data_IF_005861729399
#
_entry.id   IF_005861729399
#
_cell.length_a   1.000
_cell.length_b   1.000
_cell.length_c   1.000
_cell.angle_alpha   90.00
_cell.angle_beta   90.00
_cell.angle_gamma   90.00
#
_symmetry.space_group_name_H-M   'P 1'
#
loop_
_entity.id
_entity.type
_entity.pdbx_description
1 polymer ?
#
# COMPACT_ATOMS: atom_id res chain seq x y z
N UNK A 1 26.66 9.22 11.80
CA UNK A 1 25.71 7.97 12.63
C UNK A 1 25.16 9.07 14.21
N UNK A 2 24.16 9.12 14.55
CA UNK A 2 23.42 9.84 15.81
C UNK A 2 23.63 8.79 16.79
N UNK A 3 24.19 8.34 17.74
CA UNK A 3 24.11 7.83 18.78
C UNK A 3 23.11 7.24 19.59
N UNK A 4 21.94 6.30 19.24
CA UNK A 4 21.18 5.90 19.57
C UNK A 4 20.89 5.74 21.27
N UNK A 5 22.34 5.62 21.92
CA UNK A 5 21.89 5.35 23.60
C UNK A 5 21.79 6.68 24.12
N UNK A 6 21.81 7.96 24.00
CA UNK A 6 21.88 9.25 24.88
C UNK A 6 20.57 9.82 24.40
N UNK A 7 19.18 9.20 23.64
CA UNK A 7 18.03 10.14 23.83
C UNK A 7 16.84 8.73 24.34
N UNK A 8 16.67 8.90 25.73
CA UNK A 8 15.43 8.04 26.00
C UNK A 8 13.76 8.48 25.41
N UNK A 9 13.59 9.85 25.09
CA UNK A 9 12.53 10.27 24.70
C UNK A 9 12.72 9.53 22.63
N UNK A 10 13.93 9.69 22.52
CA UNK A 10 13.70 9.51 21.21
C UNK A 10 12.91 8.01 20.89
N UNK A 11 13.86 7.15 21.78
CA UNK A 11 13.34 5.65 21.97
C UNK A 11 11.84 4.95 22.15
N UNK A 12 11.23 5.98 23.90
CA UNK A 12 10.04 5.89 23.62
C UNK A 12 8.97 6.88 22.54
N UNK A 13 9.46 7.68 21.56
CA UNK A 13 9.01 7.79 20.54
C UNK A 13 8.41 6.91 19.29
N UNK A 14 9.67 6.23 19.47
CA UNK A 14 9.30 4.85 18.12
C UNK A 14 8.83 4.26 18.64
N UNK A 15 8.93 3.39 20.10
CA UNK A 15 8.36 2.28 20.54
C UNK A 15 6.69 2.76 20.62
N UNK A 16 6.54 3.87 20.96
CA UNK A 16 4.93 4.31 20.29
C UNK A 16 4.47 4.45 19.53
N UNK A 17 5.41 4.78 18.39
CA UNK A 17 5.08 4.91 16.71
C UNK A 17 5.15 3.60 16.21
N UNK A 18 5.64 2.61 16.65
CA UNK A 18 5.32 1.12 16.11
C UNK A 18 4.54 0.60 16.67
N UNK A 19 3.90 1.04 17.92
CA UNK A 19 2.20 0.36 18.82
C UNK A 19 1.22 0.61 18.37
N UNK A 20 1.53 2.00 17.65
CA UNK A 20 -0.07 2.76 16.56
C UNK A 20 0.06 1.90 14.77
N UNK A 21 0.83 1.92 14.75
CA UNK A 21 0.94 1.00 13.48
C UNK A 21 1.04 -0.35 13.56
N UNK A 22 0.98 -1.29 14.10
CA UNK A 22 0.54 -2.65 14.81
C UNK A 22 -0.69 -2.34 15.26
N UNK A 23 -1.25 -1.90 15.57
CA UNK A 23 -3.00 -1.44 16.48
C UNK A 23 -3.83 -1.28 14.72
N UNK A 24 -3.10 -0.45 14.08
CA UNK A 24 -3.62 -0.28 12.52
C UNK A 24 -3.45 -1.41 12.12
N UNK A 25 -2.45 -1.74 11.84
CA UNK A 25 -2.21 -3.09 10.89
C UNK A 25 -3.24 -4.11 11.20
N UNK A 26 -3.38 -4.62 12.92
CA UNK A 26 -3.88 -5.69 13.03
C UNK A 26 -5.55 -5.35 12.76
N UNK A 27 -5.76 -4.05 12.91
CA UNK A 27 -7.28 -3.48 12.60
C UNK A 27 -7.77 -4.08 11.60
N UNK A 28 -6.69 -3.80 10.77
CA UNK A 28 -7.09 -3.98 8.98
C UNK A 28 -6.55 -5.37 8.52
N UNK A 29 -6.12 -6.34 9.20
CA UNK A 29 -6.02 -7.57 9.18
C UNK A 29 -7.22 -7.92 8.54
N UNK A 30 -8.09 -8.20 8.97
CA UNK A 30 -9.56 -9.38 8.08
C UNK A 30 -10.07 -8.56 6.83
N UNK A 31 -9.79 -6.96 6.45
CA UNK A 31 -9.98 -6.93 5.70
C UNK A 31 -9.21 -7.42 4.30
N UNK A 32 -7.66 -7.48 4.45
CA UNK A 32 -6.51 -7.79 4.00
C UNK A 32 -6.73 -9.24 3.97
N UNK A 33 -7.12 -9.80 4.33
CA UNK A 33 -7.08 -11.63 4.21
C UNK A 33 -7.92 -12.22 3.44
N UNK A 34 -9.40 -11.44 4.29
CA UNK A 34 -10.76 -11.20 3.23
C UNK A 34 -10.41 -11.18 1.58
N UNK A 35 -9.83 -10.26 1.20
CA UNK A 35 -9.44 -9.88 -0.03
C UNK A 35 -8.27 -10.64 -0.97
N UNK A 36 -7.40 -11.05 0.28
CA UNK A 36 -6.23 -11.90 -0.57
C UNK A 36 -7.29 -13.75 -0.71
N UNK A 37 -7.41 -13.99 0.08
CA UNK A 37 -8.42 -15.09 -0.09
C UNK A 37 -9.79 -15.23 -1.11
N UNK A 38 -10.30 -13.84 -1.75
CA UNK A 38 -11.00 -13.82 -2.89
C UNK A 38 -10.59 -13.69 -3.80
N UNK A 39 -8.96 -13.07 -3.67
CA UNK A 39 -7.82 -12.90 -4.74
C UNK A 39 -7.40 -14.70 -5.15
N UNK A 40 -7.23 -14.84 -4.42
CA UNK A 40 -6.83 -17.16 -4.84
C UNK A 40 -7.60 -17.27 -5.03
N UNK A 41 -8.89 -17.44 -4.70
CA UNK A 41 -10.47 -18.32 -5.49
C UNK A 41 -10.43 -18.04 -6.49
N UNK A 42 -10.70 -16.25 -6.84
CA UNK A 42 -10.26 -16.32 -8.49
C UNK A 42 -9.69 -16.67 -9.29
N UNK A 43 -7.97 -16.61 -8.83
CA UNK A 43 -7.44 -17.55 -9.61
C UNK A 43 -7.32 -18.92 -10.08
N UNK A 44 -7.30 -19.42 -8.76
CA UNK A 44 -8.32 -20.81 -9.05
C UNK A 44 -9.28 -21.33 -9.89
N UNK A 45 -10.60 -20.50 -9.86
CA UNK A 45 -11.50 -20.41 -11.08
C UNK A 45 -11.31 -20.28 -12.34
N UNK A 46 -10.27 -19.28 -12.36
CA UNK A 46 -10.07 -18.63 -13.61
C UNK A 46 -8.69 -19.24 -14.56
N UNK A 47 -8.11 -20.24 -13.65
CA UNK A 47 -6.97 -20.74 -14.06
C UNK A 47 -6.72 -21.58 -15.21
N UNK A 48 -7.68 -21.90 -15.94
CA UNK A 48 -7.94 -22.67 -17.38
C UNK A 48 -8.63 -21.71 -18.74
N UNK A 49 -8.15 -20.40 -18.29
CA UNK A 49 -8.87 -19.88 -19.60
C UNK A 49 -8.03 -19.43 -20.77
N UNK A 50 -8.71 -19.16 -22.06
CA UNK A 50 -7.97 -19.11 -23.05
C UNK A 50 -6.67 -17.99 -23.25
N UNK A 51 -5.86 -17.85 -23.85
CA UNK A 51 -4.51 -17.14 -24.23
C UNK A 51 -5.23 -15.57 -23.71
N UNK A 52 -6.06 -15.87 -25.36
CA UNK A 52 -6.36 -14.56 -25.81
C UNK A 52 -7.54 -13.55 -25.01
N UNK A 53 -8.08 -14.03 -24.36
CA UNK A 53 -9.51 -14.22 -22.72
C UNK A 53 -8.78 -13.52 -21.89
N UNK A 54 -6.97 -14.17 -21.54
CA UNK A 54 -6.09 -14.15 -20.12
C UNK A 54 -5.85 -12.46 -20.56
N UNK A 55 -5.32 -12.43 -21.62
CA UNK A 55 -4.52 -11.33 -22.24
C UNK A 55 -5.64 -9.83 -22.55
N UNK A 56 -6.58 -9.73 -22.91
CA UNK A 56 -7.69 -8.82 -22.52
C UNK A 56 -8.34 -8.39 -21.25
N UNK A 57 -8.17 -9.60 -20.15
CA UNK A 57 -8.57 -9.48 -19.32
C UNK A 57 -7.19 -8.89 -18.46
N UNK A 58 -6.02 -8.82 -18.41
CA UNK A 58 -4.72 -8.28 -18.05
C UNK A 58 -4.85 -7.13 -18.56
N UNK A 59 -4.75 -6.64 -19.87
CA UNK A 59 -4.85 -5.24 -20.35
C UNK A 59 -5.89 -3.95 -19.75
N UNK A 60 -7.12 -4.83 -18.99
CA UNK A 60 -8.04 -4.14 -18.80
C UNK A 60 -7.78 -3.90 -17.26
N UNK A 61 -7.79 -4.90 -16.44
CA UNK A 61 -7.80 -5.00 -15.18
C UNK A 61 -6.15 -4.49 -14.63
N UNK A 62 -5.17 -4.56 -15.52
CA UNK A 62 -3.69 -4.49 -14.50
C UNK A 62 -3.73 -3.07 -14.65
N UNK A 63 -4.04 -1.91 -15.85
CA UNK A 63 -4.15 -0.34 -15.52
C UNK A 63 -4.78 0.02 -14.30
N UNK A 64 -5.92 -0.79 -14.21
CA UNK A 64 -6.99 -0.43 -13.19
C UNK A 64 -6.14 -0.48 -11.93
N UNK A 65 -5.84 -1.74 -11.29
CA UNK A 65 -4.80 -2.15 -10.39
C UNK A 65 -3.69 -1.60 -9.48
N UNK A 66 -2.77 -0.87 -10.59
CA UNK A 66 -2.08 0.00 -10.57
C UNK A 66 -2.70 1.71 -10.37
N UNK A 67 -3.73 1.74 -10.82
CA UNK A 67 -4.30 3.27 -10.23
C UNK A 67 -5.03 3.00 -9.16
N UNK A 68 -6.04 2.28 -8.74
CA UNK A 68 -6.29 1.67 -7.41
C UNK A 68 -5.32 1.85 -6.41
N UNK A 69 -4.30 1.53 -6.91
CA UNK A 69 -2.85 0.95 -5.77
C UNK A 69 -2.91 2.63 -5.55
N UNK A 70 -2.39 3.22 -6.95
CA UNK A 70 -2.07 4.53 -6.52
C UNK A 70 -2.76 5.63 -5.64
N UNK A 71 -4.41 5.17 -5.18
CA UNK A 71 -5.00 6.19 -4.68
C UNK A 71 -4.97 5.79 -3.50
N UNK A 72 -5.05 4.56 -3.23
CA UNK A 72 -4.99 3.90 -1.61
C UNK A 72 -3.67 4.13 -1.46
N UNK A 73 -2.46 4.56 -1.61
CA UNK A 73 -1.46 4.97 -1.42
C UNK A 73 -1.49 6.50 -1.07
N UNK A 74 -1.89 7.04 -1.99
CA UNK A 74 -1.85 9.10 -1.83
C UNK A 74 -3.18 8.81 -0.40
N UNK A 75 -4.28 8.25 -0.53
CA UNK A 75 -4.96 8.40 0.50
C UNK A 75 -4.69 7.94 2.18
N UNK A 76 -4.04 6.89 2.22
CA UNK A 76 -3.41 6.48 3.37
C UNK A 76 -2.92 7.18 3.42
N UNK A 77 -1.86 8.15 2.94
CA UNK A 77 -0.96 9.27 3.50
C UNK A 77 -1.38 10.77 3.60
N UNK A 78 -2.84 10.64 2.88
CA UNK A 78 -3.78 11.93 3.18
C UNK A 78 -4.03 11.17 4.61
N UNK A 79 -4.63 10.23 5.21
CA UNK A 79 -5.71 10.08 6.18
C UNK A 79 -3.94 10.13 7.65
N UNK A 80 -2.66 9.59 7.56
CA UNK A 80 -1.71 9.96 8.65
C UNK A 80 -1.03 10.65 8.78
N UNK A 81 -0.63 10.88 8.27
CA UNK A 81 0.34 12.57 7.29
C UNK A 81 -0.62 14.09 7.88
N UNK A 82 -2.05 13.79 7.14
CA UNK A 82 -2.46 15.52 6.92
C UNK A 82 -3.25 15.41 8.38
N UNK A 83 -4.01 14.01 8.98
CA UNK A 83 -4.56 14.54 10.17
C UNK A 83 -3.83 15.04 11.14
N UNK A 84 -2.44 15.27 11.19
CA UNK A 84 -1.68 15.63 12.81
C UNK A 84 -0.57 16.73 12.42
N UNK A 85 -0.73 17.74 11.75
CA UNK A 85 0.19 18.56 11.30
C UNK A 85 0.10 20.20 12.68
N UNK A 86 -1.34 19.93 13.39
CA UNK A 86 -1.22 21.01 14.28
C UNK A 86 -2.34 20.79 15.31
N UNK A 87 -2.76 20.14 16.13
CA UNK A 87 -3.79 19.81 16.62
C UNK A 87 -5.14 20.22 16.51
N UNK A 88 -5.73 20.73 15.60
CA UNK A 88 -6.66 21.35 14.69
C UNK A 88 -7.16 20.60 13.67
N UNK A 89 -8.42 19.96 13.60
CA UNK A 89 -8.65 19.42 13.07
C UNK A 89 -8.78 20.09 10.96
N UNK A 90 -7.56 20.49 10.37
CA UNK A 90 -8.09 20.93 9.25
C UNK A 90 -8.14 20.08 8.25
N UNK A 91 -9.64 19.49 8.28
CA UNK A 91 -10.01 18.94 6.49
C UNK A 91 -9.48 19.86 5.57
N UNK A 92 -8.47 19.78 4.81
CA UNK A 92 -7.95 20.73 3.40
C UNK A 92 -6.39 20.86 3.29
N UNK A 93 -5.49 20.71 4.48
CA UNK A 93 -4.02 21.39 4.11
C UNK A 93 -3.08 20.31 3.37
N UNK A 94 -3.45 19.23 2.91
CA UNK A 94 -2.53 18.58 1.91
C UNK A 94 -2.78 18.92 0.20
N UNK A 95 -1.34 19.31 0.72
CA UNK A 95 -0.58 19.87 -1.22
C UNK A 95 -1.42 18.70 -2.40
N UNK A 96 -2.31 19.35 -3.31
CA UNK A 96 -2.28 18.07 -4.31
C UNK A 96 -1.53 17.33 -5.03
N UNK A 97 -0.29 18.25 -4.90
CA UNK A 97 0.96 17.75 -6.22
C UNK A 97 1.81 17.17 -5.17
N UNK A 98 1.57 16.81 -3.64
CA UNK A 98 2.15 15.89 -2.45
C UNK A 98 1.57 14.72 -2.97
N UNK A 99 0.43 14.51 -3.16
CA UNK A 99 -0.57 13.37 -3.09
C UNK A 99 -0.26 12.77 -4.11
N UNK A 100 -0.74 13.63 -5.33
CA UNK A 100 0.04 13.29 -6.84
C UNK A 100 1.41 12.26 -6.83
N UNK A 101 2.83 12.90 -6.10
CA UNK A 101 3.79 12.77 -6.10
C UNK A 101 3.88 10.98 -5.10
N UNK A 102 2.91 11.55 -4.25
CA UNK A 102 3.49 9.64 -3.27
C UNK A 102 2.53 8.69 -3.86
N UNK A 103 1.42 9.19 -4.94
CA UNK A 103 0.67 8.14 -5.20
C UNK A 103 1.52 7.41 -6.37
N UNK A 104 1.98 8.48 -7.47
CA UNK A 104 3.17 8.03 -7.88
C UNK A 104 4.27 7.55 -7.75
N UNK A 105 4.93 7.35 -7.07
CA UNK A 105 6.12 6.95 -6.52
C UNK A 105 5.33 5.34 -6.05
N UNK A 106 4.40 5.04 -5.29
CA UNK A 106 3.98 4.36 -5.00
C UNK A 106 3.38 3.28 -5.79
N UNK A 107 2.78 3.50 -7.03
CA UNK A 107 2.16 3.45 -8.34
C UNK A 107 3.47 2.28 -8.62
N UNK A 108 4.63 2.99 -9.22
CA UNK A 108 5.95 2.58 -9.50
C UNK A 108 6.34 1.48 -8.33
N UNK A 109 6.39 1.53 -7.26
CA UNK A 109 6.89 0.66 -6.74
C UNK A 109 5.77 -1.03 -6.27
N UNK A 110 4.50 -0.78 -6.20
CA UNK A 110 3.66 -2.04 -6.64
C UNK A 110 3.70 -2.25 -7.92
N UNK A 111 3.97 -1.71 -9.05
CA UNK A 111 3.79 -2.46 -10.25
C UNK A 111 4.83 -3.27 -10.72
N UNK A 112 6.30 -2.58 -10.05
CA UNK A 112 7.31 -3.24 -10.18
C UNK A 112 8.12 -4.43 -9.11
N UNK A 113 7.13 -4.17 -8.19
CA UNK A 113 6.95 -5.74 -7.36
C UNK A 113 6.44 -6.58 -7.96
N UNK A 114 5.44 -6.08 -8.29
CA UNK A 114 4.10 -7.27 -8.77
C UNK A 114 4.25 -7.64 -10.20
N UNK A 115 5.09 -7.60 -11.08
CA UNK A 115 5.56 -7.51 -12.38
C UNK A 115 6.64 -8.01 -12.53
N UNK A 116 7.47 -7.69 -11.95
CA UNK A 116 8.92 -7.73 -12.32
C UNK A 116 9.56 -9.10 -11.55
N UNK A 117 9.41 -8.07 -10.20
CA UNK A 117 10.03 -9.12 -8.77
C UNK A 117 9.32 -10.06 -8.57
N UNK A 118 8.30 -10.36 -8.15
CA UNK A 118 7.21 -11.51 -7.30
C UNK A 118 7.18 -12.54 -8.36
N UNK A 119 7.05 -12.33 -9.81
CA UNK A 119 7.20 -13.70 -10.62
C UNK A 119 8.43 -14.17 -10.88
N UNK A 120 9.86 -13.84 -10.87
CA UNK A 120 10.74 -14.07 -11.10
C UNK A 120 11.66 -14.77 -9.87
N UNK A 121 10.63 -14.44 -8.30
CA UNK A 121 11.30 -15.08 -7.16
C UNK A 121 10.52 -16.27 -7.42
N UNK A 122 9.64 -16.67 -7.83
CA UNK A 122 8.89 -17.72 -7.96
C UNK A 122 9.11 -18.71 -9.42
N UNK A 123 10.17 -18.40 -9.83
CA UNK A 123 10.93 -19.37 -11.25
C UNK A 123 11.95 -20.69 -10.61
N UNK A 124 12.61 -20.36 -9.15
CA UNK A 124 13.36 -21.20 -9.00
C UNK A 124 12.94 -22.43 -8.48
#
# INVERSE_FOLDING_TARGET
MVNYIENPALIAGEAKMFSEIYKELKSHIPFTVIGALIGIVTMLIFQNIPQETAHDVFYVLHPMHVVLSALVTASMYKLHKCKYVDGKCLRGGCNFWTLVLIGYAGAIGIATLSDSVIPYLGET
#
